data_IF_693467465309
#
_entry.id   IF_693467465309
#
_cell.length_a   1.000
_cell.length_b   1.000
_cell.length_c   1.000
_cell.angle_alpha   90.00
_cell.angle_beta   90.00
_cell.angle_gamma   90.00
#
_symmetry.space_group_name_H-M   'P 1'
#
loop_
_entity.id
_entity.type
_entity.pdbx_description
1 polymer ?
#
# COMPACT_ATOMS: atom_id res chain seq x y z
N UNK A 1 -10.59 -17.05 3.51
CA UNK A 1 -9.66 -16.02 4.93
C UNK A 1 -8.79 -17.06 5.41
N UNK A 2 -7.78 -15.79 5.70
CA UNK A 2 -6.08 -15.67 6.15
C UNK A 2 -5.74 -15.63 7.63
N UNK A 3 -4.80 -15.59 8.00
CA UNK A 3 -4.38 -15.13 9.24
C UNK A 3 -4.14 -13.88 8.94
N UNK A 4 -3.65 -13.29 7.52
CA UNK A 4 -3.74 -11.62 7.51
C UNK A 4 -4.88 -11.39 6.61
N UNK A 5 -5.92 -11.85 5.71
CA UNK A 5 -6.90 -11.49 5.47
C UNK A 5 -8.10 -12.26 6.11
N UNK A 6 -8.05 -11.33 7.46
CA UNK A 6 -9.33 -11.79 8.33
C UNK A 6 -10.49 -11.03 7.99
N UNK A 7 -11.17 -11.13 6.99
CA UNK A 7 -12.23 -10.81 6.64
C UNK A 7 -13.50 -10.69 7.20
N UNK A 8 -13.30 -11.93 8.22
CA UNK A 8 -14.72 -11.77 9.20
C UNK A 8 -14.86 -11.53 10.40
N UNK A 9 -13.39 -10.76 10.50
CA UNK A 9 -13.16 -10.18 11.91
C UNK A 9 -14.66 -8.69 11.67
N UNK A 10 -15.18 -8.66 13.31
CA UNK A 10 -16.03 -7.96 13.20
C UNK A 10 -16.42 -6.02 13.15
N UNK A 11 -15.02 -5.10 13.33
CA UNK A 11 -14.61 -4.57 13.01
C UNK A 11 -14.68 -4.04 11.31
N UNK A 12 -14.65 -5.28 10.00
CA UNK A 12 -14.34 -5.30 8.85
C UNK A 12 -15.53 -5.62 8.54
N UNK A 13 -16.49 -6.39 9.51
CA UNK A 13 -18.14 -6.39 8.76
C UNK A 13 -18.71 -5.42 8.95
N UNK A 14 -18.31 -4.66 10.09
CA UNK A 14 -19.44 -3.20 10.65
C UNK A 14 -18.67 -2.02 9.75
N UNK A 15 -17.90 -1.88 9.50
CA UNK A 15 -17.12 -1.13 8.38
C UNK A 15 -17.88 -1.22 6.62
N UNK A 16 -18.06 -2.35 6.36
CA UNK A 16 -18.91 -2.43 4.86
C UNK A 16 -20.08 -2.61 5.45
N UNK A 17 -20.93 -2.90 6.53
CA UNK A 17 -22.20 -2.75 6.65
C UNK A 17 -22.48 -1.25 6.79
N UNK A 18 -21.77 -0.66 7.69
CA UNK A 18 -21.99 1.01 7.74
C UNK A 18 -21.98 1.94 6.65
N UNK A 19 -21.13 1.34 5.51
CA UNK A 19 -20.78 1.72 3.91
C UNK A 19 -21.54 1.88 3.26
N UNK A 20 -22.57 0.52 3.27
CA UNK A 20 -23.38 0.11 2.26
C UNK A 20 -23.12 -0.55 0.75
N UNK A 21 -21.72 -0.87 1.22
CA UNK A 21 -20.56 -1.18 -0.35
C UNK A 21 -21.57 -2.67 -0.50
N UNK A 22 -21.71 -3.66 0.32
CA UNK A 22 -22.31 -4.75 -0.86
C UNK A 22 -23.53 -4.57 -1.67
N UNK A 23 -24.24 -3.34 -1.44
CA UNK A 23 -25.34 -2.71 -2.38
C UNK A 23 -25.22 -2.34 -3.40
N UNK A 24 -24.05 -1.73 -3.50
CA UNK A 24 -23.35 -1.30 -4.79
C UNK A 24 -23.72 -2.03 -6.06
N UNK A 25 -23.06 -1.30 -6.79
CA UNK A 25 -23.33 -1.78 -8.07
C UNK A 25 -21.49 -2.35 -8.21
N UNK A 26 -20.91 -3.45 -8.81
CA UNK A 26 -19.51 -4.33 -9.07
C UNK A 26 -18.65 -3.05 -9.00
N UNK A 27 -18.47 -2.29 -9.81
CA UNK A 27 -17.95 -0.98 -10.17
C UNK A 27 -17.77 0.14 -9.66
N UNK A 28 -18.77 0.27 -8.64
CA UNK A 28 -19.07 1.65 -7.32
C UNK A 28 -18.70 0.88 -6.38
N UNK A 29 -18.88 -0.39 -6.08
CA UNK A 29 -18.18 -1.49 -4.98
C UNK A 29 -16.72 -1.09 -5.11
N UNK A 30 -16.61 -1.64 -5.99
CA UNK A 30 -14.81 -1.68 -5.89
C UNK A 30 -14.11 -0.14 -5.98
N UNK A 31 -14.80 0.55 -6.31
CA UNK A 31 -14.44 1.97 -6.15
C UNK A 31 -14.06 2.89 -5.23
N UNK A 32 -15.22 2.37 -4.54
CA UNK A 32 -15.94 3.03 -2.94
C UNK A 32 -14.24 2.49 -2.10
N UNK A 33 -14.19 1.02 -2.13
CA UNK A 33 -13.80 0.42 -1.02
C UNK A 33 -12.18 0.99 -1.54
N UNK A 34 -11.85 1.12 -2.73
CA UNK A 34 -10.27 1.85 -3.24
C UNK A 34 -9.87 2.99 -2.74
N UNK A 35 -10.91 4.24 -2.74
CA UNK A 35 -11.17 5.40 -2.33
C UNK A 35 -10.98 5.36 -0.92
N UNK A 36 -11.54 4.64 -0.09
CA UNK A 36 -11.64 4.35 1.65
C UNK A 36 -10.17 3.94 1.72
N UNK A 37 -9.75 2.50 0.90
CA UNK A 37 -8.08 2.35 1.33
C UNK A 37 -7.31 3.43 1.08
N UNK A 38 -7.32 4.32 -0.14
CA UNK A 38 -6.24 4.92 -0.34
C UNK A 38 -6.58 6.68 0.33
N UNK A 39 -7.60 7.03 0.50
CA UNK A 39 -7.84 8.51 1.03
C UNK A 39 -7.83 8.31 2.39
N UNK A 40 -8.70 7.56 3.24
CA UNK A 40 -8.86 7.23 4.70
C UNK A 40 -8.06 6.59 4.86
N UNK A 41 -7.21 5.45 4.49
CA UNK A 41 -5.70 4.96 5.22
C UNK A 41 -4.72 5.52 4.88
N UNK A 42 -4.23 6.26 6.06
CA UNK A 42 -3.17 7.31 5.39
C UNK A 42 -2.08 6.38 5.18
N UNK A 43 -1.16 6.89 4.03
CA UNK A 43 0.70 6.38 3.75
C UNK A 43 1.12 6.20 4.95
N UNK A 44 1.59 5.08 6.32
CA UNK A 44 2.52 5.23 7.05
C UNK A 44 3.25 3.92 7.25
N UNK A 45 3.87 4.01 8.04
CA UNK A 45 4.52 2.85 8.17
C UNK A 45 4.02 1.54 9.49
N UNK A 46 3.36 0.50 8.88
CA UNK A 46 2.85 -0.57 10.10
C UNK A 46 4.26 -1.14 11.16
N UNK A 47 3.96 -1.60 12.36
CA UNK A 47 4.71 -2.56 13.13
C UNK A 47 5.79 -3.52 12.13
N UNK A 48 4.88 -4.52 10.76
CA UNK A 48 5.09 -5.56 10.27
C UNK A 48 4.32 -5.48 8.64
N UNK A 49 4.80 -6.21 7.78
CA UNK A 49 3.89 -6.40 6.85
C UNK A 49 2.63 -7.45 6.80
N UNK A 50 3.13 -8.16 7.69
CA UNK A 50 2.36 -9.46 7.52
C UNK A 50 1.38 -9.29 8.57
N UNK A 51 0.75 -8.17 9.26
CA UNK A 51 -0.60 -7.82 10.16
C UNK A 51 -1.66 -7.85 9.75
N UNK A 52 -2.60 -8.53 10.36
CA UNK A 52 -3.83 -8.58 10.01
C UNK A 52 -4.96 -7.54 9.37
N UNK A 53 -5.87 -7.64 7.94
CA UNK A 53 -6.08 -6.71 7.94
C UNK A 53 -7.19 -5.32 8.90
N UNK A 54 -7.45 -6.50 9.75
CA UNK A 54 -8.47 -5.47 10.89
C UNK A 54 -7.30 -4.50 11.92
N UNK A 55 -5.98 -5.26 11.84
CA UNK A 55 -5.18 -4.11 12.52
C UNK A 55 -4.75 -3.18 11.80
N UNK A 56 -4.80 -3.02 10.31
CA UNK A 56 -4.14 -1.92 9.41
C UNK A 56 -5.15 -0.97 9.55
N UNK A 57 -6.89 -1.35 9.75
CA UNK A 57 -7.54 -0.77 9.91
C UNK A 57 -8.00 0.21 11.14
N UNK A 58 -7.85 -0.49 11.97
CA UNK A 58 -7.10 -0.13 13.61
C UNK A 58 -6.46 0.96 13.68
N UNK A 59 -5.10 0.57 13.22
CA UNK A 59 -3.82 1.78 12.88
C UNK A 59 -4.85 2.89 11.97
N UNK A 60 -5.34 2.84 11.29
CA UNK A 60 -5.52 4.38 10.40
C UNK A 60 -5.22 4.89 9.42
N UNK A 61 -3.07 3.58 8.95
CA UNK A 61 -2.40 3.99 8.36
C UNK A 61 -2.09 2.74 7.67
N UNK A 62 -0.74 2.68 6.52
CA UNK A 62 -0.42 1.87 6.19
C UNK A 62 0.68 1.74 4.88
N UNK A 63 1.97 1.03 4.73
CA UNK A 63 2.41 1.06 3.58
C UNK A 63 1.79 0.01 2.00
N UNK A 64 2.10 0.14 1.25
CA UNK A 64 2.13 -0.84 0.07
C UNK A 64 1.37 -2.27 0.57
N UNK A 65 2.20 -2.74 1.15
CA UNK A 65 1.89 -4.32 1.73
C UNK A 65 0.89 -4.57 2.66
N UNK A 66 0.41 -3.42 4.02
CA UNK A 66 -0.24 -3.29 4.52
C UNK A 66 -1.70 -2.23 4.58
N UNK A 67 -1.79 -2.09 3.03
CA UNK A 67 -3.07 -1.52 2.44
C UNK A 67 -3.13 -2.07 1.25
N UNK A 68 -2.44 -3.04 0.59
CA UNK A 68 -2.74 -4.25 0.20
C UNK A 68 -3.47 -5.17 1.02
N UNK A 69 -3.02 -6.00 2.06
CA UNK A 69 -3.88 -6.72 2.94
C UNK A 69 -5.35 -6.01 2.95
N UNK A 70 -5.49 -4.93 3.89
CA UNK A 70 -7.18 -4.39 3.77
C UNK A 70 -7.54 -4.43 2.54
N UNK A 71 -7.15 -4.00 1.38
CA UNK A 71 -7.81 -3.80 0.44
C UNK A 71 -7.93 -4.92 -0.16
N UNK A 72 -7.50 -6.07 -0.24
CA UNK A 72 -7.95 -7.47 -0.70
C UNK A 72 -8.92 -8.12 0.64
N UNK A 73 -8.36 -7.57 2.15
CA UNK A 73 -9.94 -8.30 2.57
C UNK A 73 -11.22 -7.93 2.83
N UNK A 74 -11.37 -6.79 2.12
CA UNK A 74 -12.50 -5.61 2.13
C UNK A 74 -13.26 -6.17 0.76
N UNK A 75 -12.54 -6.52 -0.50
CA UNK A 75 -12.86 -6.51 -1.50
C UNK A 75 -13.40 -7.99 -1.70
N UNK A 76 -12.88 -8.97 -0.93
CA UNK A 76 -12.99 -10.54 -0.51
C UNK A 76 -14.62 -10.65 -0.07
N UNK A 77 -14.46 -10.02 1.54
CA UNK A 77 -15.67 -9.61 2.61
C UNK A 77 -17.24 -9.07 1.46
N UNK A 78 -16.48 -8.67 -0.02
CA UNK A 78 -18.10 -8.00 -0.69
C UNK A 78 -18.04 -9.17 -2.18
N UNK A 79 -17.06 -10.10 -1.96
CA UNK A 79 -17.01 -10.83 -3.25
C UNK A 79 -16.37 -10.31 -4.15
N UNK A 80 -15.97 -9.72 -3.94
CA UNK A 80 -14.71 -9.28 -5.54
C UNK A 80 -13.37 -10.28 -5.65
N UNK A 81 -13.37 -11.01 -6.69
CA UNK A 81 -12.17 -11.71 -7.00
C UNK A 81 -11.09 -10.75 -7.02
N UNK A 82 -9.76 -11.25 -6.33
CA UNK A 82 -8.76 -10.86 -6.22
C UNK A 82 -7.72 -11.18 -5.37
N UNK A 83 -6.57 -11.21 -6.27
CA UNK A 83 -5.48 -11.89 -5.88
C UNK A 83 -3.64 -10.94 -5.48
N UNK A 84 -3.22 -11.52 -4.75
CA UNK A 84 -1.45 -10.71 -4.14
C UNK A 84 0.01 -10.92 -5.14
N UNK A 85 0.10 -9.74 -5.72
CA UNK A 85 1.14 -9.97 -6.66
C UNK A 85 2.47 -9.51 -5.63
N UNK A 86 3.33 -10.21 -6.07
CA UNK A 86 4.37 -9.94 -4.83
C UNK A 86 5.87 -9.45 -5.64
N UNK A 87 6.46 -8.57 -4.88
CA UNK A 87 7.85 -7.81 -5.54
C UNK A 87 8.86 -7.85 -4.49
N UNK A 88 10.14 -7.38 -5.56
CA UNK A 88 10.88 -6.03 -4.81
C UNK A 88 11.09 -5.12 -5.26
N UNK A 89 11.21 -3.81 -4.71
CA UNK A 89 11.65 -2.63 -5.34
C UNK A 89 12.89 -1.80 -4.69
N UNK A 90 13.53 -1.28 -5.70
CA UNK A 90 14.63 -0.14 -5.13
C UNK A 90 14.57 0.58 -3.84
N UNK A 91 15.13 0.52 -2.97
CA UNK A 91 15.11 1.31 -1.88
C UNK A 91 15.53 2.87 -1.83
N UNK A 92 15.51 3.38 -3.10
CA UNK A 92 16.08 4.68 -3.70
C UNK A 92 14.16 5.29 -3.76
N UNK A 93 13.36 4.70 -3.90
CA UNK A 93 12.03 4.88 -3.65
C UNK A 93 11.89 5.16 -2.35
N UNK A 94 12.43 5.39 -0.83
CA UNK A 94 12.02 5.38 0.24
C UNK A 94 12.91 6.66 0.84
N UNK A 95 13.65 7.22 -0.39
CA UNK A 95 14.59 8.34 0.13
C UNK A 95 13.58 9.78 0.47
N UNK A 96 14.18 10.18 1.21
CA UNK A 96 12.85 11.42 1.75
C UNK A 96 11.83 10.73 2.46
N UNK A 97 11.22 9.72 2.16
CA UNK A 97 10.72 9.37 3.16
C UNK A 97 10.81 8.76 4.66
N UNK A 98 11.99 7.97 4.21
CA UNK A 98 12.98 7.58 5.39
C UNK A 98 14.41 8.37 5.26
N UNK A 99 15.11 9.44 6.38
CA UNK A 99 15.93 10.00 6.30
C UNK A 99 17.18 9.56 7.16
N UNK A 100 18.10 10.01 6.88
CA UNK A 100 19.45 9.96 7.60
C UNK A 100 20.13 8.30 7.54
N UNK A 101 20.57 8.54 9.18
CA UNK A 101 21.21 6.77 9.51
C UNK A 101 20.24 5.59 9.40
N UNK A 102 18.60 6.35 9.19
CA UNK A 102 17.87 4.96 8.93
C UNK A 102 17.80 4.67 7.29
N UNK A 103 17.63 5.14 6.69
CA UNK A 103 18.11 5.24 5.27
C UNK A 103 19.26 4.66 4.82
N UNK A 104 20.36 4.77 5.15
CA UNK A 104 21.31 4.30 5.31
C UNK A 104 21.22 2.68 5.68
N UNK A 105 20.96 2.60 7.20
CA UNK A 105 20.76 1.23 7.57
C UNK A 105 19.47 -0.16 6.40
N UNK A 106 18.80 1.19 5.84
CA UNK A 106 17.64 0.60 4.99
C UNK A 106 18.36 -0.94 4.12
N UNK A 107 17.79 -1.86 4.10
CA UNK A 107 17.88 -2.72 2.94
C UNK A 107 18.22 -2.43 1.59
N UNK A 108 19.06 -2.48 0.61
CA UNK A 108 18.91 -2.34 -0.78
C UNK A 108 17.57 -2.31 -1.53
N UNK A 109 17.28 -3.65 -1.29
CA UNK A 109 15.36 -4.32 -1.83
C UNK A 109 14.48 -4.31 -0.85
N UNK A 110 13.32 -3.99 -1.01
CA UNK A 110 12.53 -3.63 0.26
C UNK A 110 10.97 -4.79 -0.86
N UNK A 111 10.35 -5.54 0.07
CA UNK A 111 9.63 -6.00 -0.44
C UNK A 111 8.22 -5.54 -0.54
N UNK A 112 7.74 -5.36 -1.33
CA UNK A 112 6.48 -4.91 -1.80
C UNK A 112 5.78 -5.73 -2.57
N UNK A 113 4.29 -4.96 -2.86
CA UNK A 113 3.30 -5.85 -3.92
C UNK A 113 2.32 -5.06 -3.90
N UNK A 114 1.04 -5.08 -4.89
CA UNK A 114 0.02 -4.59 -5.15
C UNK A 114 -0.93 -5.97 -5.36
N UNK A 115 -2.29 -5.32 -5.36
CA UNK A 115 -3.33 -5.76 -5.71
C UNK A 115 -3.70 -6.18 -7.04
N UNK A 116 -4.63 -7.59 -7.59
CA UNK A 116 -4.80 -7.46 -9.26
C UNK A 116 -6.53 -7.99 -8.64
N UNK A 117 -7.06 -7.23 -9.32
CA UNK A 117 -8.68 -7.52 -8.85
C UNK A 117 -9.59 -8.18 -10.64
N UNK A 118 -10.04 -8.75 -10.52
CA UNK A 118 -10.76 -9.64 -11.26
C UNK A 118 -12.10 -8.49 -11.78
N UNK A 119 -11.80 -7.64 -12.74
CA UNK A 119 -13.15 -6.72 -13.58
C UNK A 119 -13.39 -7.17 -15.02
N UNK A 120 -14.68 -7.03 -15.16
CA UNK A 120 -14.83 -7.20 -16.52
C UNK A 120 -14.11 -8.22 -17.13
N UNK A 121 -14.03 -8.95 -16.67
CA UNK A 121 -13.13 -10.49 -17.23
C UNK A 121 -11.84 -10.22 -17.58
N UNK A 122 -11.59 -9.67 -16.65
CA UNK A 122 -9.97 -9.03 -17.10
C UNK A 122 -9.13 -9.16 -15.99
N UNK A 123 -7.90 -9.29 -15.17
CA UNK A 123 -6.77 -8.90 -14.01
C UNK A 123 -6.30 -7.64 -14.19
N UNK A 124 -6.93 -6.68 -13.41
CA UNK A 124 -6.17 -4.85 -13.60
C UNK A 124 -5.12 -4.67 -12.08
N UNK A 125 -4.26 -4.24 -12.17
CA UNK A 125 -3.33 -4.17 -11.65
C UNK A 125 -3.41 -2.54 -10.59
N UNK A 126 -4.03 -3.11 -9.45
CA UNK A 126 -3.64 -1.69 -8.48
C UNK A 126 -2.90 -1.84 -7.70
N UNK A 127 -2.56 -0.68 -7.84
CA UNK A 127 -1.46 0.08 -6.80
C UNK A 127 -1.22 1.49 -6.35
N UNK A 128 -2.17 2.17 -7.09
CA UNK A 128 -2.38 3.53 -6.78
C UNK A 128 -3.30 3.97 -5.61
N UNK A 129 -3.79 2.99 -4.90
CA UNK A 129 -4.35 3.41 -3.40
C UNK A 129 -2.94 3.45 -2.35
N UNK A 130 -1.72 3.32 -2.99
CA UNK A 130 -0.85 3.18 -1.74
C UNK A 130 -0.58 4.76 -0.83
N UNK A 131 -0.71 5.77 -1.69
CA UNK A 131 -0.15 7.18 -1.32
C UNK A 131 -1.64 7.73 -1.09
N UNK A 132 -1.99 8.30 -0.13
CA UNK A 132 -3.54 9.64 0.34
C UNK A 132 -3.19 10.75 -0.90
N UNK A 133 -4.08 11.35 -1.26
CA UNK A 133 -4.27 12.47 -2.13
C UNK A 133 -3.56 13.41 -1.28
N UNK A 134 -3.49 13.72 0.41
CA UNK A 134 -2.89 14.77 0.91
C UNK A 134 -1.80 14.78 0.51
N UNK A 135 -0.90 13.41 0.66
CA UNK A 135 0.48 13.39 0.80
C UNK A 135 1.01 13.43 -0.64
N UNK A 136 0.24 12.68 -1.42
CA UNK A 136 0.64 13.19 -3.13
C UNK A 136 0.77 14.48 -3.14
N UNK A 137 -0.25 15.27 -3.19
CA UNK A 137 -0.55 16.64 -3.46
C UNK A 137 0.66 17.25 -2.67
N UNK A 138 0.77 17.38 -1.21
CA UNK A 138 1.71 18.01 -0.70
C UNK A 138 3.50 17.77 -1.07
N UNK A 139 3.75 15.87 -1.77
CA UNK A 139 4.73 16.11 -2.53
C UNK A 139 5.37 16.62 -3.90
N UNK A 140 4.03 17.03 -4.70
CA UNK A 140 3.92 17.35 -6.21
C UNK A 140 3.81 19.11 -5.80
N UNK A 141 3.58 19.86 -4.49
CA UNK A 141 3.46 21.29 -4.47
C UNK A 141 5.11 21.33 -3.78
N UNK A 142 5.45 20.67 -3.38
CA UNK A 142 7.14 20.67 -3.13
C UNK A 142 8.14 20.50 -4.47
N UNK A 143 7.62 20.15 -5.37
CA UNK A 143 8.23 19.79 -6.70
C UNK A 143 7.65 20.09 -7.94
N UNK A 144 7.28 21.68 -7.93
CA UNK A 144 6.23 21.89 -8.57
C UNK A 144 7.25 22.22 -10.13
N UNK A 145 8.58 21.80 -10.60
CA UNK A 145 8.96 21.63 -11.51
C UNK A 145 8.93 20.38 -11.90
N UNK A 146 8.83 19.50 -11.51
CA UNK A 146 8.81 17.69 -11.59
C UNK A 146 7.97 17.45 -12.29
N UNK A 147 7.70 17.19 -13.66
CA UNK A 147 6.46 16.74 -14.82
C UNK A 147 6.57 15.23 -15.05
N UNK A 148 8.06 14.98 -15.29
CA UNK A 148 7.86 13.42 -15.90
C UNK A 148 8.62 12.78 -14.93
N UNK A 149 9.47 11.47 -14.85
CA UNK A 149 10.08 10.91 -14.00
C UNK A 149 10.37 11.72 -12.41
N UNK A 150 9.83 10.47 -11.63
CA UNK A 150 10.22 10.84 -10.48
C UNK A 150 10.41 9.73 -9.20
N UNK A 151 11.44 9.20 -8.35
CA UNK A 151 11.71 8.73 -7.67
C UNK A 151 12.12 9.04 -6.16
N UNK A 152 11.84 8.59 -4.87
CA UNK A 152 11.50 9.31 -3.86
C UNK A 152 10.27 9.13 -2.63
N UNK A 153 10.36 9.15 -1.82
CA UNK A 153 9.24 9.68 -0.70
C UNK A 153 7.67 8.30 -1.18
N UNK A 154 8.23 7.32 -1.66
CA UNK A 154 7.24 6.37 -1.26
C UNK A 154 6.97 6.17 -2.81
N UNK A 155 7.65 7.07 -3.82
CA UNK A 155 6.74 7.15 -5.25
C UNK A 155 7.85 6.62 -5.96
N UNK A 156 7.49 5.97 -7.45
CA UNK A 156 8.37 5.65 -8.35
C UNK A 156 7.48 5.48 -9.54
N UNK A 157 7.18 6.86 -10.68
CA UNK A 157 6.08 7.05 -11.43
C UNK A 157 7.24 7.63 -12.59
N UNK A 158 6.79 7.56 -13.88
CA UNK A 158 7.18 8.06 -15.13
C UNK A 158 6.85 9.82 -15.55
N UNK A 159 5.17 9.93 -14.90
CA UNK A 159 4.47 11.21 -14.74
C UNK A 159 3.92 11.45 -13.46
N UNK A 160 4.84 12.31 -12.49
CA UNK A 160 4.69 12.74 -11.42
C UNK A 160 4.05 13.99 -11.37
N UNK A 161 3.56 14.71 -12.37
CA UNK A 161 2.72 15.89 -12.17
C UNK A 161 1.19 15.26 -12.41
N UNK A 162 1.14 13.67 -13.35
CA UNK A 162 -0.47 13.28 -13.29
C UNK A 162 -0.24 11.93 -13.05
N UNK A 163 -0.14 11.51 -12.25
CA UNK A 163 0.38 9.58 -11.77
C UNK A 163 -1.05 9.32 -11.64
N UNK A 164 -1.22 7.86 -12.83
CA UNK A 164 -2.14 6.82 -12.77
C UNK A 164 -2.69 6.06 -11.52
N UNK A 165 -3.61 7.27 -10.39
CA UNK A 165 -3.59 6.97 -9.13
C UNK A 165 -5.16 6.73 -8.93
N UNK A 166 -6.31 7.38 -10.03
CA UNK A 166 -7.42 7.01 -9.66
C UNK A 166 -8.01 6.25 -10.40
N UNK A 167 -8.85 5.27 -9.89
CA UNK A 167 -9.17 3.98 -10.77
C UNK A 167 -10.29 4.26 -11.28
N UNK A 168 -10.57 3.98 -12.32
CA UNK A 168 -11.84 3.94 -13.46
C UNK A 168 -12.20 2.65 -14.07
N UNK A 169 -11.93 1.65 -13.86
CA UNK A 169 -11.73 0.21 -14.26
C UNK A 169 -10.53 -0.52 -15.05
N UNK A 170 -9.30 0.51 -14.78
CA UNK A 170 -7.98 0.27 -15.34
C UNK A 170 -6.98 -0.21 -14.44
N UNK A 171 -6.06 -0.51 -14.75
CA UNK A 171 -4.68 -0.21 -14.51
C UNK A 171 -4.72 0.98 -13.01
N UNK A 172 -3.68 0.93 -11.79
CA UNK A 172 -3.40 2.14 -11.62
C UNK A 172 -2.25 1.55 -10.74
N UNK A 173 -1.02 2.90 -11.01
CA UNK A 173 0.68 2.91 -10.76
C UNK A 173 1.22 3.91 -10.00
N UNK A 174 1.89 3.59 -8.97
CA UNK A 174 2.55 4.99 -8.20
C UNK A 174 4.00 4.33 -7.86
N UNK A 175 4.62 3.15 -7.62
CA UNK A 175 5.06 2.85 -7.55
C UNK A 175 6.10 1.44 -8.61
N UNK A 176 5.81 1.53 -9.80
CA UNK A 176 5.92 0.90 -10.84
C UNK A 176 7.22 0.76 -11.09
N UNK A 177 7.83 2.08 -10.97
CA UNK A 177 9.32 2.23 -11.82
C UNK A 177 10.69 1.38 -10.77
N UNK A 178 9.68 1.78 -9.77
CA UNK A 178 10.94 1.20 -8.69
C UNK A 178 10.92 -0.70 -8.31
N UNK A 179 10.37 -1.26 -9.45
CA UNK A 179 10.57 -2.89 -9.58
C UNK A 179 11.60 -3.49 -9.41
N UNK A 180 12.32 -4.06 -8.54
CA UNK A 180 13.78 -4.94 -8.83
C UNK A 180 13.17 -6.55 -9.22
N UNK A 181 12.70 -6.94 -8.80
CA UNK A 181 12.36 -8.50 -8.82
C UNK A 181 10.75 -8.75 -8.90
N UNK A 182 10.40 -9.63 -9.72
CA UNK A 182 8.93 -10.08 -10.08
C UNK A 182 8.92 -11.55 -9.20
N UNK A 183 8.19 -11.62 -8.24
CA UNK A 183 7.79 -13.20 -7.83
C UNK A 183 6.76 -13.91 -8.30
N UNK A 184 5.63 -13.03 -9.09
CA UNK A 184 4.80 -13.33 -9.45
C UNK A 184 3.59 -13.34 -8.54
N UNK A 185 2.20 -14.30 -8.68
CA UNK A 185 1.33 -13.61 -8.18
C UNK A 185 0.81 -15.09 -7.10
N UNK A 186 0.13 -14.60 -6.03
CA UNK A 186 -0.07 -15.53 -5.09
C UNK A 186 -1.47 -15.11 -4.64
N UNK A 187 -1.81 -16.73 -4.09
CA UNK A 187 -3.58 -16.13 -3.95
C UNK A 187 -3.87 -15.36 -2.53
N UNK A 188 -2.57 -15.38 -1.59
CA UNK A 188 -2.77 -14.81 -0.61
C UNK A 188 -1.79 -13.80 0.10
N UNK A 189 -1.67 -12.85 0.72
CA UNK A 189 0.02 -12.61 1.21
C UNK A 189 0.07 -13.30 2.40
N UNK A 190 -0.64 -14.65 2.63
CA UNK A 190 0.26 -15.38 3.91
C UNK A 190 1.01 -16.37 2.91
N UNK A 191 0.51 -16.88 1.77
CA UNK A 191 1.11 -17.70 0.70
C UNK A 191 2.57 -17.16 0.33
N UNK A 192 2.51 -15.79 0.05
CA UNK A 192 3.58 -15.05 -0.17
C UNK A 192 4.54 -14.83 0.83
N UNK A 193 4.09 -14.59 1.49
CA UNK A 193 5.03 -14.42 3.28
C UNK A 193 6.09 -15.59 3.87
N UNK A 194 5.23 -16.99 3.66
CA UNK A 194 6.05 -17.78 3.53
C UNK A 194 7.51 -18.26 3.46
N UNK A 195 7.51 -17.83 2.00
CA UNK A 195 9.22 -17.59 1.34
C UNK A 195 9.38 -16.44 1.48
N UNK A 196 9.19 -15.26 1.13
CA UNK A 196 9.06 -13.94 0.96
C UNK A 196 9.09 -12.94 2.07
N UNK A 197 9.70 -12.93 3.22
CA UNK A 197 9.96 -11.80 3.88
C UNK A 197 10.66 -10.85 3.76
N UNK A 198 11.00 -9.56 4.28
CA UNK A 198 11.93 -9.01 4.57
C UNK A 198 12.81 -9.52 5.46
N UNK A 199 14.10 -9.82 4.83
CA UNK A 199 15.24 -10.40 5.60
C UNK A 199 16.22 -9.02 6.47
N UNK A 200 15.22 -9.29 8.02
CA UNK A 200 15.91 -8.43 8.84
C UNK A 200 16.71 -9.61 9.72
N UNK A 201 17.62 -9.02 10.43
CA UNK A 201 17.91 -9.48 11.76
C UNK A 201 16.84 -9.26 13.15
N UNK A 202 16.86 -9.95 14.30
CA UNK A 202 16.35 -9.52 15.23
C UNK A 202 16.68 -8.24 15.70
N UNK A 203 17.59 -8.00 16.28
CA UNK A 203 18.22 -6.41 16.14
C UNK A 203 17.85 -5.07 15.40
N UNK A 204 17.69 -5.36 14.64
CA UNK A 204 16.83 -4.46 13.11
C UNK A 204 15.65 -4.35 13.48
N UNK A 205 15.00 -5.51 13.77
CA UNK A 205 13.10 -5.66 13.47
C UNK A 205 12.87 -4.80 14.90
N UNK A 206 13.61 -5.17 15.90
CA UNK A 206 13.28 -4.22 17.04
C UNK A 206 13.47 -2.56 16.92
N UNK A 207 14.80 -2.40 16.66
CA UNK A 207 14.82 -0.98 15.95
C UNK A 207 14.07 -0.50 15.04
N UNK A 208 13.89 -0.86 14.18
CA UNK A 208 12.52 -0.80 13.27
C UNK A 208 11.00 -0.92 14.57
N UNK A 209 10.89 -1.41 14.58
CA UNK A 209 9.55 -1.44 15.50
C UNK A 209 9.29 -0.19 16.42
N UNK A 210 10.56 0.32 17.26
CA UNK A 210 10.30 0.69 18.58
C UNK A 210 10.38 2.59 17.81
N UNK A 211 11.99 2.17 16.96
CA UNK A 211 12.18 3.61 16.64
C UNK A 211 12.14 4.36 15.11
N UNK A 212 12.63 3.34 14.44
CA UNK A 212 12.62 3.75 12.55
C UNK A 212 11.41 3.92 12.30
N UNK A 213 10.41 3.15 12.73
CA UNK A 213 9.17 3.51 12.17
C UNK A 213 8.43 4.94 12.77
N UNK A 214 8.43 5.17 14.02
CA UNK A 214 7.99 6.71 14.58
C UNK A 214 8.21 7.44 13.56
N UNK A 215 9.99 7.46 13.87
CA UNK A 215 10.12 8.61 12.82
C UNK A 215 10.38 8.66 11.44
N UNK A 216 9.74 7.41 10.68
CA UNK A 216 8.84 7.45 9.63
C UNK A 216 7.88 7.94 9.60
N UNK A 217 7.06 7.51 9.89
CA UNK A 217 5.43 8.38 10.31
C UNK A 217 5.26 9.20 10.70
N UNK A 218 6.39 10.02 11.61
CA UNK A 218 6.89 11.77 12.16
C UNK A 218 6.86 12.42 10.95
N UNK A 219 7.65 11.94 9.90
CA UNK A 219 8.12 12.60 8.61
C UNK A 219 7.39 12.39 7.75
N UNK A 220 6.51 11.59 7.63
CA UNK A 220 5.36 11.38 6.44
C UNK A 220 4.30 12.09 6.85
N UNK A 221 4.24 12.38 8.28
CA UNK A 221 3.22 13.29 8.92
C UNK A 221 3.85 15.26 9.16
N UNK A 222 4.97 14.97 8.60
CA UNK A 222 5.18 16.37 8.49
C UNK A 222 5.31 16.42 6.87
N UNK A 223 5.24 15.98 5.71
CA UNK A 223 5.13 15.99 4.53
C UNK A 223 4.19 16.25 4.24
N UNK A 224 3.18 15.77 4.63
CA UNK A 224 1.60 15.80 4.46
C UNK A 224 0.92 17.76 5.44
N UNK A 225 1.74 18.14 6.17
CA UNK A 225 1.09 19.33 6.57
C UNK A 225 1.73 20.79 5.61
N UNK A 226 2.75 20.80 4.98
CA UNK A 226 3.04 21.56 4.57
C UNK A 226 2.68 21.77 2.89
#
# INVERSE_FOLDING_TARGET
ETLILDFSHPSLKALIERRGWQKLPEKDRILAIYNFVKDEIRFGYNVSDDIPASAVLADGYGQCNTKGNLFMALLRAVGIPCRFHGFTINKELQKGAITGIWYRLAPQEIVHSWVEILFEGKWRNIEGFILDKQYLTALQGRNPDVKGYFCGYGVATDNFANPQVDWNGGDTYIQKEGIKQDFGIFDSPDDFYKDHRQKLNWVKRLIFRWLTRHSMNRNVSRIRRN
#
